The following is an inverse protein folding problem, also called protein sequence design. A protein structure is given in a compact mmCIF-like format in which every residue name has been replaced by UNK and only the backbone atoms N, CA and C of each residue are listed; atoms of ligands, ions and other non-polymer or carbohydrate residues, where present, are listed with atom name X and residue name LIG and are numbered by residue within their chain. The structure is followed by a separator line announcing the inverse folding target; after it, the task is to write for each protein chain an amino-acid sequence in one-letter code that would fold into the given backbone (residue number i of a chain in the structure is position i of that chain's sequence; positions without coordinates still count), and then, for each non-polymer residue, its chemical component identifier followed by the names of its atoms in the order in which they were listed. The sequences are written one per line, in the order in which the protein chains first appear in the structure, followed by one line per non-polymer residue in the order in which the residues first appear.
data_IF_625139550715
#
_entry.id   IF_625139550715
#
_cell.length_a   1.000
_cell.length_b   1.000
_cell.length_c   1.000
_cell.angle_alpha   90.00
_cell.angle_beta   90.00
_cell.angle_gamma   90.00
#
_symmetry.space_group_name_H-M   'P 1'
#
loop_
_entity.id
_entity.type
_entity.pdbx_description
1 polymer ?
#
# COMPACT_ATOMS: atom_id res chain seq x y z
N UNK A 1 -28.61 0.17 -64.17
CA UNK A 1 -27.43 -0.50 -64.29
C UNK A 1 -26.81 -0.01 -63.07
N UNK A 2 -26.31 -0.59 -62.21
CA UNK A 2 -24.62 -0.39 -61.94
C UNK A 2 -24.23 0.87 -60.97
N UNK A 3 -24.18 0.55 -59.50
CA UNK A 3 -22.86 0.39 -58.36
C UNK A 3 -22.16 2.13 -58.61
N UNK A 4 -21.96 2.52 -57.52
CA UNK A 4 -21.78 1.95 -55.87
C UNK A 4 -19.92 2.34 -55.83
N UNK A 5 -19.75 3.12 -55.44
CA UNK A 5 -18.58 3.34 -54.81
C UNK A 5 -18.31 4.88 -53.95
N UNK A 6 -18.05 5.04 -52.70
CA UNK A 6 -16.56 5.41 -51.94
C UNK A 6 -17.06 5.20 -50.42
N UNK A 7 -16.61 4.16 -49.70
CA UNK A 7 -15.49 3.99 -49.27
C UNK A 7 -15.06 5.21 -47.89
N UNK A 8 -15.50 4.86 -46.59
CA UNK A 8 -14.75 5.37 -45.62
C UNK A 8 -14.74 3.96 -44.78
N UNK A 9 -13.15 3.64 -44.45
CA UNK A 9 -12.81 2.91 -43.73
C UNK A 9 -12.33 3.16 -42.35
N UNK A 10 -13.43 3.34 -41.49
CA UNK A 10 -12.85 3.89 -40.00
C UNK A 10 -12.80 2.89 -39.23
N UNK A 11 -11.15 2.01 -39.25
CA UNK A 11 -10.54 1.11 -38.09
C UNK A 11 -10.53 1.94 -36.79
N UNK A 12 -11.52 1.50 -35.90
CA UNK A 12 -11.60 1.82 -34.46
C UNK A 12 -10.65 0.95 -34.19
N UNK A 13 -9.25 1.39 -33.50
CA UNK A 13 -8.41 0.21 -32.80
C UNK A 13 -8.53 0.55 -31.49
N UNK A 14 -9.50 -0.04 -31.01
CA UNK A 14 -9.66 -0.49 -29.52
C UNK A 14 -8.67 -0.66 -28.81
N UNK A 15 -7.51 0.13 -28.32
CA UNK A 15 -6.62 -0.29 -27.14
C UNK A 15 -6.95 -1.04 -26.23
N UNK A 16 -7.32 -1.93 -25.90
CA UNK A 16 -7.44 -2.77 -24.73
C UNK A 16 -6.46 -2.68 -23.68
N UNK A 17 -6.32 -1.29 -23.30
CA UNK A 17 -5.55 -1.28 -22.08
C UNK A 17 -5.39 -2.48 -21.43
N UNK A 18 -4.10 -3.41 -21.08
CA UNK A 18 -4.42 -4.13 -19.80
C UNK A 18 -4.21 -3.66 -18.43
N UNK A 19 -5.17 -3.98 -17.50
CA UNK A 19 -5.45 -3.82 -16.27
C UNK A 19 -4.31 -4.71 -15.95
N UNK A 20 -3.05 -4.31 -15.62
CA UNK A 20 -2.13 -4.90 -14.79
C UNK A 20 -2.79 -5.45 -13.41
N UNK A 21 -2.31 -6.74 -13.07
CA UNK A 21 -2.94 -7.44 -11.68
C UNK A 21 -2.30 -6.86 -10.42
N UNK A 22 -2.65 -5.49 -9.95
CA UNK A 22 -2.46 -5.32 -8.84
C UNK A 22 -2.59 -5.79 -7.34
N UNK A 23 -3.70 -6.70 -7.89
CA UNK A 23 -3.84 -7.81 -7.04
C UNK A 23 -3.44 -9.19 -6.84
N UNK A 24 -2.25 -9.64 -7.05
CA UNK A 24 -1.05 -10.76 -6.98
C UNK A 24 -0.37 -10.49 -6.14
N UNK A 25 0.31 -9.04 -6.71
CA UNK A 25 1.38 -8.53 -5.19
C UNK A 25 0.86 -8.87 -3.72
N UNK A 26 -0.35 -8.21 -2.98
CA UNK A 26 -0.92 -7.56 -1.77
C UNK A 26 -0.80 -9.43 -1.40
N UNK A 27 -1.14 -10.23 -1.99
CA UNK A 27 -1.19 -11.71 -1.21
C UNK A 27 -0.05 -12.27 -1.38
N UNK A 28 1.14 -12.25 -2.01
CA UNK A 28 2.63 -12.60 -1.81
C UNK A 28 2.99 -11.72 -0.30
N UNK A 29 2.74 -10.20 -0.78
CA UNK A 29 3.32 -9.40 0.95
C UNK A 29 2.77 -10.33 2.19
N UNK A 30 1.31 -10.38 2.31
CA UNK A 30 0.55 -11.11 3.20
C UNK A 30 1.08 -12.24 3.77
N UNK A 31 1.83 -13.06 2.99
CA UNK A 31 2.65 -14.24 2.94
C UNK A 31 3.58 -14.18 3.46
N UNK A 32 4.37 -13.51 3.18
CA UNK A 32 5.85 -12.49 3.44
C UNK A 32 5.70 -12.27 5.16
N UNK A 33 4.60 -11.58 5.38
CA UNK A 33 4.47 -10.72 6.51
C UNK A 33 4.12 -11.59 7.95
N UNK A 34 3.41 -13.02 7.89
CA UNK A 34 3.09 -13.96 8.44
C UNK A 34 4.29 -14.84 8.58
N UNK A 35 5.18 -14.88 7.60
CA UNK A 35 6.15 -16.12 7.98
C UNK A 35 7.62 -15.27 8.81
N UNK A 36 7.43 -14.25 8.02
CA UNK A 36 8.59 -13.22 9.01
C UNK A 36 8.57 -12.88 10.34
N UNK A 37 6.91 -12.89 10.95
CA UNK A 37 6.23 -12.80 12.12
C UNK A 37 6.22 -13.84 12.43
N UNK A 38 5.97 -15.13 12.24
CA UNK A 38 6.42 -16.31 12.82
C UNK A 38 7.70 -16.83 12.75
N UNK A 39 8.83 -16.09 12.03
CA UNK A 39 10.06 -16.20 12.12
C UNK A 39 10.62 -15.37 12.95
N UNK A 40 10.27 -14.51 13.93
CA UNK A 40 10.37 -13.97 15.06
C UNK A 40 11.19 -12.60 14.44
N UNK A 41 11.72 -12.17 13.24
CA UNK A 41 12.51 -11.31 12.42
C UNK A 41 11.72 -9.73 12.84
N UNK A 42 10.16 -9.78 12.92
CA UNK A 42 9.67 -8.76 13.21
C UNK A 42 8.95 -8.30 14.48
N UNK A 43 8.73 -7.31 15.09
CA UNK A 43 7.96 -7.54 16.10
C UNK A 43 6.19 -7.42 15.63
N UNK A 44 5.32 -7.92 16.48
CA UNK A 44 4.27 -8.08 16.23
C UNK A 44 3.29 -6.64 16.22
N UNK A 45 2.88 -6.22 14.83
CA UNK A 45 2.34 -5.52 14.45
C UNK A 45 1.19 -4.61 15.77
N UNK A 46 0.59 -5.45 17.23
CA UNK A 46 0.18 -4.47 18.33
C UNK A 46 1.00 -4.11 19.52
N UNK A 47 2.24 -4.64 19.78
CA UNK A 47 2.99 -4.20 19.91
C UNK A 47 4.20 -2.74 19.43
N UNK A 48 3.97 -2.90 18.16
CA UNK A 48 4.25 -1.50 17.60
C UNK A 48 3.39 -0.01 17.92
N UNK A 49 2.26 -1.04 17.66
CA UNK A 49 0.60 -0.22 17.80
C UNK A 49 0.80 0.51 18.98
N UNK A 50 0.86 -0.46 20.14
CA UNK A 50 0.80 0.24 21.67
C UNK A 50 2.47 0.96 22.12
N UNK A 51 3.11 0.99 21.28
CA UNK A 51 4.10 2.11 21.58
C UNK A 51 4.25 3.46 20.50
N UNK A 52 4.07 3.21 19.75
CA UNK A 52 3.77 4.40 18.83
C UNK A 52 1.94 5.08 19.06
N UNK A 53 1.01 4.90 19.06
CA UNK A 53 0.00 5.27 19.24
C UNK A 53 -0.17 6.23 20.69
N UNK A 54 0.72 6.37 20.92
CA UNK A 54 0.63 6.89 22.90
C UNK A 54 1.39 8.67 22.06
N UNK A 55 2.09 8.28 21.52
CA UNK A 55 2.58 9.48 21.12
C UNK A 55 2.12 10.33 19.92
N UNK A 56 0.96 9.25 19.23
CA UNK A 56 0.35 10.39 18.33
C UNK A 56 -0.84 10.68 19.01
N UNK A 57 -1.32 11.18 19.96
CA UNK A 57 -2.20 11.65 20.89
C UNK A 57 -2.81 12.63 19.45
N UNK A 58 -4.08 12.96 19.84
CA UNK A 58 -4.59 13.98 18.80
C UNK A 58 -5.05 13.47 17.74
N UNK A 59 -4.16 12.82 17.00
CA UNK A 59 -4.49 12.30 15.26
C UNK A 59 -5.00 10.89 15.50
N UNK A 60 -6.20 10.86 14.73
CA UNK A 60 -6.92 9.87 14.27
C UNK A 60 -5.93 8.34 13.32
N UNK A 61 -5.71 7.79 14.16
CA UNK A 61 -5.44 6.51 13.51
C UNK A 61 -6.22 5.72 12.09
N UNK A 62 -5.46 5.63 11.18
CA UNK A 62 -6.52 5.08 10.22
C UNK A 62 -6.02 3.58 9.80
N UNK A 63 -4.59 3.22 10.28
CA UNK A 63 -4.35 1.47 10.11
C UNK A 63 -3.02 1.42 9.76
N UNK A 64 -2.35 0.47 9.53
CA UNK A 64 -0.92 -0.16 9.33
C UNK A 64 -0.96 -0.33 7.92
N UNK A 65 0.60 -0.45 7.26
CA UNK A 65 1.39 -1.02 6.06
C UNK A 65 2.46 -1.47 6.18
N UNK A 66 2.69 -2.79 6.13
CA UNK A 66 4.04 -3.50 6.00
C UNK A 66 4.78 -3.56 4.82
N UNK A 67 5.66 -2.80 4.48
CA UNK A 67 6.71 -3.03 3.55
C UNK A 67 7.80 -3.62 3.96
N UNK A 68 7.79 -4.71 3.39
CA UNK A 68 9.17 -6.21 3.56
C UNK A 68 10.02 -5.62 2.37
N UNK A 69 10.40 -5.00 1.79
CA UNK A 69 11.39 -4.56 0.97
C UNK A 69 12.26 -3.45 1.89
N UNK A 70 11.82 -2.95 2.76
CA UNK A 70 12.16 -1.62 3.85
C UNK A 70 12.06 -2.51 5.22
N UNK A 71 11.16 -3.60 5.50
CA UNK A 71 11.31 -4.08 6.75
C UNK A 71 10.54 -3.08 7.75
N UNK A 72 9.75 -2.45 7.32
CA UNK A 72 9.36 -1.51 8.15
C UNK A 72 7.55 -1.23 8.37
N UNK A 73 7.21 -0.73 8.75
CA UNK A 73 5.44 -0.65 9.51
C UNK A 73 5.59 1.46 9.29
N UNK A 74 4.16 1.30 8.30
CA UNK A 74 4.02 2.68 7.52
C UNK A 74 2.42 2.72 8.14
N UNK A 75 2.37 3.48 9.58
CA UNK A 75 1.27 3.84 10.15
C UNK A 75 0.54 5.36 9.83
N UNK A 76 -0.69 5.02 9.56
CA UNK A 76 -0.96 6.22 8.61
C UNK A 76 -2.13 6.69 9.87
N UNK A 77 -2.17 7.89 9.94
CA UNK A 77 -3.30 9.20 10.74
C UNK A 77 -3.85 9.76 9.59
N UNK A 78 -4.87 10.74 10.59
CA UNK A 78 -5.36 11.57 10.20
C UNK A 78 -5.14 13.09 11.22
N UNK A 79 -4.56 14.14 10.53
CA UNK A 79 -4.36 15.07 11.76
C UNK A 79 -4.78 16.67 10.88
N UNK A 80 -5.99 17.22 11.74
CA UNK A 80 -6.65 18.40 10.66
C UNK A 80 -7.19 18.18 9.32
N UNK A 81 -7.59 17.08 8.97
CA UNK A 81 -7.73 16.42 7.50
C UNK A 81 -6.44 16.08 6.75
N UNK A 82 -5.74 16.05 7.25
CA UNK A 82 -4.34 15.58 6.43
C UNK A 82 -4.04 14.43 6.57
N UNK A 83 -3.53 13.49 5.67
CA UNK A 83 -3.21 12.07 6.13
C UNK A 83 -1.38 12.37 6.92
N UNK A 84 -1.11 11.40 7.70
CA UNK A 84 0.45 11.59 8.23
C UNK A 84 0.31 10.29 7.79
N UNK A 85 1.48 10.50 8.08
CA UNK A 85 2.55 8.77 7.62
C UNK A 85 3.24 8.62 8.88
N UNK A 86 3.57 7.77 9.72
CA UNK A 86 4.87 7.54 10.92
C UNK A 86 5.18 6.36 10.41
N UNK A 87 6.83 6.34 9.67
CA UNK A 87 7.62 5.04 9.44
C UNK A 87 7.54 4.29 10.89
N UNK A 88 7.96 3.50 10.85
CA UNK A 88 8.38 2.49 12.10
C UNK A 88 9.36 1.20 11.89
N UNK A 89 10.61 1.41 12.10
CA UNK A 89 10.80 0.12 12.38
C UNK A 89 10.81 -1.52 12.61
N UNK A 90 10.24 -2.45 11.92
CA UNK A 90 9.57 -3.12 12.24
C UNK A 90 10.35 -4.76 12.96
N UNK A 91 12.01 -3.66 13.03
CA UNK A 91 12.85 -5.50 13.88
C UNK A 91 12.73 -4.55 15.39
N UNK A 92 12.56 -3.50 16.02
CA UNK A 92 13.04 -2.34 16.92
C UNK A 92 11.59 -2.01 17.68
N UNK A 93 10.77 -1.61 16.35
CA UNK A 93 9.76 -0.77 16.43
C UNK A 93 9.92 0.75 17.41
N UNK A 94 11.40 1.34 16.13
CA UNK A 94 11.65 2.90 16.34
C UNK A 94 10.83 3.67 15.30
N UNK A 95 10.71 4.62 15.72
CA UNK A 95 9.52 5.57 14.44
C UNK A 95 11.08 5.71 14.09
N UNK A 96 11.02 5.74 12.37
CA UNK A 96 12.47 6.24 11.91
C UNK A 96 12.51 7.58 10.71
N UNK A 97 10.94 7.34 10.25
CA UNK A 97 9.97 8.80 9.75
C UNK A 97 8.66 9.26 9.90
N UNK A 98 8.28 10.34 9.61
CA UNK A 98 7.18 11.16 9.76
C UNK A 98 7.09 12.08 8.04
N UNK A 99 6.05 11.98 7.78
CA UNK A 99 5.56 12.78 7.03
C UNK A 99 4.42 13.70 7.11
N UNK A 100 3.73 14.78 6.62
CA UNK A 100 2.86 15.36 6.53
C UNK A 100 1.92 16.16 5.73
#
# INVERSE_FOLDING_TARGET
MKRATLAVLIAAASVCTGIAPAQAQSRNDQGQVRKEMKAGNVQPLREIEGRVLPRMRGMQYLGPEYDAAAMAYRLKFIRDGRVVFVDVDARSGQIIGRSY
#
